data_IF_509086368477
#
_entry.id   IF_509086368477
#
_cell.length_a   1.000
_cell.length_b   1.000
_cell.length_c   1.000
_cell.angle_alpha   90.00
_cell.angle_beta   90.00
_cell.angle_gamma   90.00
#
_symmetry.space_group_name_H-M   'P 1'
#
loop_
_entity.id
_entity.type
_entity.pdbx_description
1 polymer ?
#
# COMPACT_ATOMS: atom_id res chain seq x y z
N UNK A 1 -7.72 2.07 -19.52
CA UNK A 1 -8.48 3.29 -19.94
C UNK A 1 -8.85 3.55 -21.45
N UNK A 2 -8.17 3.16 -22.40
CA UNK A 2 -9.51 3.67 -23.95
C UNK A 2 -10.72 3.16 -23.71
N UNK A 3 -11.26 1.73 -23.16
CA UNK A 3 -12.52 1.07 -23.45
C UNK A 3 -13.20 2.28 -22.13
N UNK A 4 -12.89 2.70 -21.18
CA UNK A 4 -13.24 3.48 -19.90
C UNK A 4 -13.83 5.00 -20.11
N UNK A 5 -12.88 5.50 -21.07
CA UNK A 5 -12.55 6.98 -21.79
C UNK A 5 -13.76 7.01 -23.05
N UNK A 6 -13.54 6.08 -23.52
CA UNK A 6 -14.62 5.90 -25.62
C UNK A 6 -15.72 5.51 -24.78
N UNK A 7 -16.25 4.80 -23.53
CA UNK A 7 -17.53 4.81 -22.70
C UNK A 7 -18.16 5.39 -22.01
N UNK A 8 -17.74 6.17 -21.48
CA UNK A 8 -17.61 6.67 -20.24
C UNK A 8 -18.04 6.10 -19.12
N UNK A 9 -17.91 4.86 -18.80
CA UNK A 9 -18.05 3.68 -18.05
C UNK A 9 -16.95 3.87 -17.09
N UNK A 10 -17.54 4.00 -15.78
CA UNK A 10 -16.04 3.41 -14.76
C UNK A 10 -15.66 2.31 -13.97
N UNK A 11 -14.59 2.70 -14.32
CA UNK A 11 -13.56 1.45 -13.74
C UNK A 11 -13.09 1.78 -12.51
N UNK A 12 -13.22 1.08 -11.38
CA UNK A 12 -12.45 1.07 -10.24
C UNK A 12 -11.47 0.11 -9.58
N UNK A 13 -10.17 0.56 -8.93
CA UNK A 13 -9.48 0.02 -8.58
C UNK A 13 -10.00 -0.81 -7.23
N UNK A 14 -10.32 -1.90 -6.80
CA UNK A 14 -10.99 -2.68 -5.23
C UNK A 14 -9.70 -2.59 -4.62
N UNK A 15 -8.68 -1.51 -4.33
CA UNK A 15 -8.00 -1.94 -3.27
C UNK A 15 -8.56 -1.68 -2.05
N UNK A 16 -8.51 -2.50 -0.92
CA UNK A 16 -9.62 -2.35 0.56
C UNK A 16 -8.80 -2.00 1.27
N UNK A 17 -7.11 -2.13 0.97
CA UNK A 17 -5.95 -1.61 2.26
C UNK A 17 -5.88 -0.05 2.23
N UNK A 18 -6.60 1.06 1.38
CA UNK A 18 -6.88 2.14 1.41
C UNK A 18 -8.12 2.78 2.21
N UNK A 19 -8.67 1.94 3.07
CA UNK A 19 -9.74 2.09 3.78
C UNK A 19 -9.65 1.21 4.56
N UNK A 20 -8.22 0.96 5.51
CA UNK A 20 -7.87 0.46 6.81
C UNK A 20 -8.06 1.53 7.24
N UNK A 21 -8.23 1.05 9.03
CA UNK A 21 -8.97 2.29 9.89
C UNK A 21 -7.23 2.69 9.98
N UNK A 22 -6.00 2.50 10.30
CA UNK A 22 -4.77 3.52 10.45
C UNK A 22 -4.53 4.10 8.90
N UNK A 23 -4.34 3.98 7.94
CA UNK A 23 -4.26 4.04 6.58
C UNK A 23 -5.39 5.97 6.42
N UNK A 24 -6.53 5.38 6.67
CA UNK A 24 -7.46 6.44 6.36
C UNK A 24 -7.23 7.62 7.60
N UNK A 25 -7.05 7.05 8.66
CA UNK A 25 -6.73 8.39 9.97
C UNK A 25 -5.68 8.91 9.86
N UNK A 26 -4.56 8.40 8.75
CA UNK A 26 -3.24 8.99 9.02
C UNK A 26 -3.43 9.93 7.55
N UNK A 27 -4.19 9.25 6.35
CA UNK A 27 -4.63 9.95 5.49
C UNK A 27 -5.13 11.29 6.16
N UNK A 28 -5.88 11.50 6.74
CA UNK A 28 -6.72 12.74 7.31
C UNK A 28 -5.77 13.61 7.79
N UNK A 29 -4.94 12.99 8.72
CA UNK A 29 -3.76 13.84 9.29
C UNK A 29 -3.22 14.51 7.89
N UNK A 30 -2.35 13.39 7.04
CA UNK A 30 -1.47 13.93 6.35
C UNK A 30 -2.14 15.46 5.30
N UNK A 31 -3.76 15.30 5.28
CA UNK A 31 -4.63 16.04 4.64
C UNK A 31 -4.58 17.38 5.81
N UNK A 32 -4.60 17.20 6.98
CA UNK A 32 -4.62 18.47 7.33
C UNK A 32 -3.41 19.00 7.88
N UNK A 33 -2.10 18.35 7.12
CA UNK A 33 -0.67 19.00 7.37
C UNK A 33 0.12 18.81 8.54
N UNK A 34 -0.83 18.08 9.40
CA UNK A 34 0.34 17.28 10.83
C UNK A 34 1.73 16.68 10.33
N UNK A 35 2.11 16.25 9.25
CA UNK A 35 3.07 15.73 9.09
C UNK A 35 3.91 16.83 7.97
N UNK A 36 3.76 17.88 7.85
CA UNK A 36 3.99 18.62 6.87
C UNK A 36 3.72 18.35 5.34
N UNK A 37 5.21 18.65 4.99
CA UNK A 37 5.28 18.29 3.52
C UNK A 37 5.98 16.54 3.69
N UNK A 38 5.12 15.41 2.84
CA UNK A 38 5.42 13.95 2.60
C UNK A 38 6.33 14.03 1.55
N UNK A 39 7.44 13.58 2.24
CA UNK A 39 8.62 13.03 1.31
C UNK A 39 8.78 11.89 0.72
N UNK A 40 8.24 10.71 2.03
CA UNK A 40 8.65 9.46 1.59
C UNK A 40 7.75 8.53 2.07
N UNK A 41 7.11 7.90 1.19
CA UNK A 41 6.51 6.38 2.34
C UNK A 41 6.16 5.22 1.84
N UNK A 42 7.14 3.97 2.77
CA UNK A 42 6.61 2.79 2.22
C UNK A 42 5.84 1.85 2.42
N UNK A 43 5.51 1.36 1.25
CA UNK A 43 4.57 -0.11 1.54
C UNK A 43 4.93 -1.46 1.02
N UNK A 44 4.44 -2.58 1.25
CA UNK A 44 4.55 -3.79 0.94
C UNK A 44 3.25 -4.75 1.06
N UNK A 45 3.56 -5.77 0.00
CA UNK A 45 2.56 -6.88 0.11
C UNK A 45 3.60 -8.14 0.86
N UNK A 46 3.56 -8.41 2.30
CA UNK A 46 5.05 -9.78 3.02
C UNK A 46 3.53 -10.12 3.65
N UNK A 47 3.35 -11.21 2.61
CA UNK A 47 2.44 -11.90 3.29
C UNK A 47 2.68 -13.78 3.12
N UNK A 48 3.59 -14.08 3.95
CA UNK A 48 3.39 -16.09 3.49
C UNK A 48 1.92 -16.45 3.42
N UNK A 49 2.29 -17.09 2.04
CA UNK A 49 0.75 -18.23 1.15
C UNK A 49 1.35 -19.46 1.54
N UNK A 50 2.33 -19.60 1.88
CA UNK A 50 2.51 -21.28 1.57
C UNK A 50 1.72 -21.85 2.51
N UNK A 51 0.95 -22.06 3.60
CA UNK A 51 -0.66 -22.29 3.89
C UNK A 51 -1.67 -22.59 3.27
N UNK A 52 -1.39 -21.61 2.19
CA UNK A 52 -2.90 -21.54 1.26
C UNK A 52 -2.34 -22.36 -0.42
N UNK A 53 -1.15 -22.16 -0.74
CA UNK A 53 -0.28 -22.92 -1.75
C UNK A 53 -1.51 -24.12 -2.22
N UNK A 54 -2.02 -25.24 -1.40
CA UNK A 54 -2.87 -26.18 -1.64
C UNK A 54 -3.64 -26.41 -2.68
N UNK A 55 -4.69 -24.96 -2.02
CA UNK A 55 -5.76 -24.47 -3.04
C UNK A 55 -5.40 -23.32 -3.89
N UNK A 56 -3.99 -23.08 -3.87
CA UNK A 56 -3.60 -22.04 -5.27
C UNK A 56 -3.00 -22.97 -6.75
N UNK A 57 -3.16 -23.83 -6.46
CA UNK A 57 -2.04 -24.62 -7.28
C UNK A 57 -2.63 -24.88 -8.86
N UNK A 58 -4.16 -24.42 -8.74
CA UNK A 58 -4.80 -24.17 -10.02
C UNK A 58 -5.21 -22.40 -10.34
N UNK A 59 -4.06 -21.65 -9.50
CA UNK A 59 -4.88 -20.63 -9.31
C UNK A 59 -3.80 -19.74 -10.20
N UNK A 60 -4.15 -18.22 -10.57
CA UNK A 60 -3.25 -17.19 -10.87
C UNK A 60 -2.12 -17.23 -10.37
N UNK A 61 -2.44 -17.21 -9.09
CA UNK A 61 -1.10 -16.45 -8.28
C UNK A 61 -0.06 -17.15 -8.28
N UNK A 62 -0.09 -18.80 -8.27
CA UNK A 62 1.24 -19.89 -8.14
C UNK A 62 1.36 -19.31 -9.95
N UNK A 63 0.64 -19.26 -10.93
CA UNK A 63 1.20 -18.99 -12.13
C UNK A 63 2.06 -17.76 -12.15
N UNK A 64 1.12 -16.87 -12.47
CA UNK A 64 1.94 -15.25 -12.22
C UNK A 64 3.24 -15.18 -11.45
N UNK A 65 3.78 -16.15 -10.34
CA UNK A 65 5.31 -16.11 -9.39
C UNK A 65 5.95 -16.98 -10.10
N UNK A 66 5.29 -18.38 -11.31
CA UNK A 66 6.29 -18.57 -12.04
C UNK A 66 6.71 -18.27 -12.80
N UNK A 67 5.59 -17.51 -13.65
CA UNK A 67 6.01 -16.93 -15.02
C UNK A 67 6.46 -15.65 -15.20
N UNK A 68 6.77 -14.84 -13.98
CA UNK A 68 6.98 -13.30 -13.88
C UNK A 68 7.88 -12.68 -12.58
N UNK A 69 8.47 -12.38 -13.25
CA UNK A 69 9.43 -11.84 -12.49
C UNK A 69 9.29 -10.39 -12.05
N UNK A 70 9.70 -9.94 -10.06
CA UNK A 70 8.85 -8.35 -10.37
C UNK A 70 8.20 -8.42 -9.26
N UNK A 71 7.88 -7.40 -9.15
CA UNK A 71 6.77 -7.05 -8.07
C UNK A 71 5.30 -7.32 -8.73
N UNK A 72 4.55 -8.91 -8.65
CA UNK A 72 3.67 -8.96 -8.98
C UNK A 72 2.59 -8.59 -8.50
N UNK A 73 2.41 -7.93 -7.58
CA UNK A 73 1.41 -8.02 -6.31
C UNK A 73 1.56 -6.12 -5.64
N UNK A 74 1.91 -5.45 -6.21
CA UNK A 74 1.83 -4.04 -5.74
C UNK A 74 0.68 -3.48 -4.93
N UNK A 75 -0.07 -4.00 -5.45
CA UNK A 75 -1.33 -2.80 -4.85
C UNK A 75 -1.04 -2.55 -3.64
N UNK A 76 -0.90 -3.64 -2.65
CA UNK A 76 -1.64 -3.26 -1.54
C UNK A 76 -1.02 -2.29 -0.43
N UNK A 77 0.43 -2.23 -1.02
CA UNK A 77 1.59 -1.17 -0.36
C UNK A 77 1.69 0.45 -1.04
N UNK A 78 1.50 0.15 -2.29
CA UNK A 78 1.40 0.91 -3.55
C UNK A 78 -0.03 1.94 -3.49
N UNK A 79 -0.88 1.36 -3.68
CA UNK A 79 -2.50 2.38 -2.87
C UNK A 79 -2.95 3.17 -1.95
N UNK A 80 -2.21 2.84 -0.79
CA UNK A 80 -2.08 4.03 0.56
C UNK A 80 -1.05 4.81 -0.11
N UNK A 81 0.66 4.30 -0.58
CA UNK A 81 2.04 5.08 -0.62
C UNK A 81 0.97 6.37 -1.48
N UNK A 82 0.31 6.23 -3.26
CA UNK A 82 -0.15 7.02 -3.51
C UNK A 82 -1.38 8.22 -3.00
N UNK A 83 -2.13 6.95 -2.74
CA UNK A 83 -3.34 8.45 -1.44
C UNK A 83 -2.46 9.37 -0.58
N UNK A 84 -1.56 9.00 -0.35
CA UNK A 84 -0.56 9.98 0.75
C UNK A 84 -0.08 10.99 0.11
N UNK A 85 0.50 10.53 -1.05
CA UNK A 85 1.32 11.25 -2.41
C UNK A 85 0.63 12.09 -3.36
N UNK A 86 -0.84 12.27 -3.32
CA UNK A 86 -1.50 12.06 -4.51
C UNK A 86 -0.98 12.29 -5.20
N UNK A 87 -1.10 11.25 -6.02
CA UNK A 87 -0.19 10.23 -7.42
C UNK A 87 -1.89 10.52 -8.33
N UNK A 88 -1.57 11.22 -9.42
CA UNK A 88 -2.49 11.53 -10.35
C UNK A 88 -3.42 12.81 -9.64
N UNK A 89 -3.49 13.25 -8.50
CA UNK A 89 -3.74 14.33 -7.91
C UNK A 89 -3.05 15.36 -7.50
N UNK A 90 -1.76 15.92 -8.14
CA UNK A 90 -0.89 16.82 -8.04
C UNK A 90 0.45 16.26 -8.36
N UNK A 91 0.72 14.87 -8.17
CA UNK A 91 1.98 14.24 -8.75
C UNK A 91 1.54 13.17 -9.45
N UNK A 92 2.94 12.36 -9.70
CA UNK A 92 2.75 10.99 -10.98
C UNK A 92 4.32 10.58 -10.47
N UNK A 93 4.04 9.14 -10.83
CA UNK A 93 5.53 8.47 -10.44
C UNK A 93 5.84 8.42 -11.83
N UNK A 94 7.51 8.94 -11.68
CA UNK A 94 8.55 9.18 -12.64
C UNK A 94 8.95 8.24 -13.41
N UNK A 95 9.87 7.73 -12.30
CA UNK A 95 11.30 6.33 -12.44
C UNK A 95 11.13 5.85 -11.15
N UNK A 96 11.72 4.05 -11.29
CA UNK A 96 11.78 3.03 -10.75
C UNK A 96 12.83 2.34 -10.76
N UNK A 97 13.19 1.64 -9.83
CA UNK A 97 14.85 0.93 -9.96
C UNK A 97 14.17 -0.57 -9.12
N UNK A 98 14.09 -1.51 -9.34
CA UNK A 98 13.73 -2.55 -8.42
C UNK A 98 14.97 -3.59 -8.48
N UNK A 99 15.11 -3.82 -7.77
CA UNK A 99 15.82 -5.02 -7.52
C UNK A 99 15.36 -6.82 -6.70
N UNK A 100 15.74 -8.01 -7.17
CA UNK A 100 15.16 -9.21 -6.78
C UNK A 100 16.35 -9.87 -5.83
N UNK A 101 15.82 -10.87 -5.04
CA UNK A 101 16.78 -12.22 -4.57
C UNK A 101 16.53 -13.12 -5.63
N UNK A 102 17.53 -14.30 -5.68
CA UNK A 102 17.20 -15.51 -6.23
C UNK A 102 15.68 -16.16 -6.09
N UNK A 103 15.23 -16.97 -6.65
CA UNK A 103 13.83 -17.83 -6.33
C UNK A 103 14.49 -19.00 -5.71
N UNK A 104 13.97 -19.21 -4.64
CA UNK A 104 14.72 -20.41 -3.57
C UNK A 104 13.62 -21.07 -3.09
N UNK A 105 12.85 -20.43 -2.41
CA UNK A 105 11.33 -21.06 -1.92
C UNK A 105 10.57 -21.12 -3.04
N UNK A 106 10.12 -20.26 -3.79
CA UNK A 106 9.24 -20.54 -4.82
C UNK A 106 9.27 -22.40 -5.65
N UNK A 107 10.11 -22.74 -5.71
CA UNK A 107 10.69 -23.94 -6.48
C UNK A 107 10.77 -25.23 -5.77
N UNK A 108 11.23 -24.95 -4.44
CA UNK A 108 10.75 -25.65 -3.54
C UNK A 108 9.39 -26.00 -2.77
N UNK A 109 8.46 -24.86 -2.37
CA UNK A 109 7.29 -25.64 -2.45
C UNK A 109 6.38 -26.10 -4.02
N UNK A 110 6.64 -25.97 -4.98
CA UNK A 110 6.39 -26.92 -6.13
C UNK A 110 6.67 -28.54 -6.25
N UNK A 111 8.26 -28.30 -5.76
CA UNK A 111 8.86 -29.61 -5.61
C UNK A 111 7.64 -29.85 -4.34
N UNK A 112 7.44 -29.59 -3.11
CA UNK A 112 6.93 -29.95 -1.93
C UNK A 112 5.48 -30.77 -2.52
N UNK A 113 4.99 -29.88 -3.15
CA UNK A 113 3.36 -29.69 -3.05
C UNK A 113 2.99 -30.59 -4.30
N UNK A 114 3.73 -29.73 -5.65
CA UNK A 114 3.17 -30.75 -7.10
C UNK A 114 4.10 -31.69 -7.45
N UNK A 115 5.11 -31.97 -6.44
CA UNK A 115 5.99 -33.29 -6.70
C UNK A 115 6.89 -33.42 -8.13
N UNK A 116 6.92 -31.78 -8.78
CA UNK A 116 7.53 -31.23 -9.79
C UNK A 116 8.49 -31.00 -9.48
N UNK A 117 9.83 -30.64 -10.65
CA UNK A 117 10.96 -29.36 -10.53
C UNK A 117 10.40 -28.05 -11.05
N UNK A 118 10.80 -27.17 -10.81
CA UNK A 118 10.47 -26.36 -11.07
C UNK A 118 11.09 -25.00 -11.59
N UNK A 119 12.52 -25.82 -12.33
CA UNK A 119 13.95 -25.10 -12.72
C UNK A 119 13.28 -23.28 -13.58
N UNK A 120 11.89 -23.27 -13.57
CA UNK A 120 11.68 -22.13 -14.94
C UNK A 120 10.94 -21.55 -13.78
N UNK A 121 10.82 -21.07 -12.97
CA UNK A 121 10.26 -20.15 -11.69
C UNK A 121 10.98 -19.12 -11.66
N UNK A 122 10.53 -18.42 -11.76
CA UNK A 122 11.24 -16.62 -12.16
C UNK A 122 11.37 -15.84 -11.19
N UNK A 123 10.27 -15.74 -10.33
CA UNK A 123 10.08 -14.65 -9.23
C UNK A 123 11.18 -14.94 -8.03
N UNK A 124 11.94 -13.76 -7.72
CA UNK A 124 12.58 -14.34 -6.88
C UNK A 124 11.53 -13.67 -5.30
N UNK A 125 12.20 -14.58 -4.37
CA UNK A 125 11.79 -14.89 -3.03
C UNK A 125 11.32 -13.59 -2.66
N UNK A 126 12.20 -12.50 -2.87
CA UNK A 126 11.52 -11.04 -2.18
C UNK A 126 12.09 -9.93 -3.14
N UNK A 127 10.80 -9.13 -3.76
CA UNK A 127 11.20 -8.26 -4.72
C UNK A 127 11.38 -6.75 -3.87
N UNK A 128 12.32 -5.59 -3.99
CA UNK A 128 12.20 -4.11 -3.86
C UNK A 128 12.18 -3.47 -4.77
N UNK A 129 11.31 -2.20 -4.80
CA UNK A 129 11.49 -1.22 -5.49
C UNK A 129 11.10 -0.10 -5.04
N UNK A 130 11.92 1.05 -5.67
CA UNK A 130 12.20 2.15 -5.29
C UNK A 130 11.64 3.02 -6.50
N UNK A 131 10.66 3.94 -6.36
CA UNK A 131 10.20 4.81 -6.89
C UNK A 131 10.41 6.40 -6.86
N UNK A 132 10.80 7.14 -7.78
CA UNK A 132 10.86 8.37 -7.71
C UNK A 132 9.57 9.47 -8.04
N UNK A 133 8.77 10.15 -7.81
CA UNK A 133 7.72 11.08 -8.37
C UNK A 133 8.27 12.35 -8.95
N UNK A 134 7.51 13.07 -9.75
CA UNK A 134 7.29 13.99 -10.78
C UNK A 134 7.77 14.96 -9.39
N UNK A 135 7.18 15.23 -8.20
CA UNK A 135 7.41 16.51 -7.50
C UNK A 135 8.75 16.21 -6.73
N UNK A 136 9.66 15.25 -7.11
CA UNK A 136 11.02 14.47 -6.11
C UNK A 136 10.62 13.54 -4.95
N UNK A 137 9.46 13.24 -4.67
CA UNK A 137 9.25 12.57 -3.39
C UNK A 137 9.69 10.97 -3.53
N UNK A 138 9.49 9.89 -2.82
CA UNK A 138 10.59 8.79 -3.30
C UNK A 138 8.98 7.45 -2.35
N UNK A 139 9.03 6.33 -3.22
CA UNK A 139 8.20 5.49 -2.62
C UNK A 139 9.29 4.11 -2.50
N UNK A 140 8.97 3.55 -1.38
CA UNK A 140 9.80 2.15 -1.42
C UNK A 140 8.59 0.71 -0.89
N UNK A 141 8.72 -0.17 -2.29
CA UNK A 141 7.54 -0.79 -2.02
C UNK A 141 8.59 -2.13 -1.74
N UNK A 142 7.73 -3.01 -1.25
CA UNK A 142 8.32 -4.77 -1.01
C UNK A 142 7.46 -5.53 -1.61
N UNK A 143 7.73 -6.63 -2.13
CA UNK A 143 7.15 -7.77 -2.56
C UNK A 143 7.21 -9.39 -1.48
N UNK A 144 7.07 -10.40 -1.06
CA UNK A 144 7.55 -11.23 -0.31
C UNK A 144 6.32 -12.16 0.03
N UNK A 145 6.12 -13.40 -0.51
CA UNK A 145 5.02 -14.29 -0.46
C UNK A 145 5.07 -15.38 0.13
N UNK A 146 6.30 -16.18 0.08
CA UNK A 146 6.76 -16.90 0.01
C UNK A 146 7.79 -17.15 1.57
N UNK A 147 8.07 -16.37 2.05
CA UNK A 147 9.37 -16.68 3.02
C UNK A 147 8.48 -16.71 4.54
N UNK A 148 8.87 -17.22 5.42
CA UNK A 148 8.30 -16.94 6.92
C UNK A 148 8.38 -15.82 7.53
N UNK A 149 7.65 -14.99 7.05
CA UNK A 149 7.75 -13.28 8.01
C UNK A 149 6.69 -13.03 8.53
N UNK A 150 6.65 -12.37 9.37
CA UNK A 150 5.47 -11.72 9.91
C UNK A 150 4.42 -10.58 8.50
N UNK A 151 3.22 -11.05 8.56
CA UNK A 151 2.37 -10.18 7.95
C UNK A 151 2.86 -8.52 8.04
N UNK A 152 3.12 -7.97 6.98
CA UNK A 152 3.30 -6.48 7.11
C UNK A 152 3.18 -6.20 5.42
N UNK A 153 1.87 -4.43 6.07
CA UNK A 153 2.22 -3.88 4.74
C UNK A 153 3.24 -3.04 4.80
N UNK A 154 3.82 -2.25 5.58
CA UNK A 154 4.86 -1.73 6.07
C UNK A 154 3.95 -0.58 6.07
N UNK A 155 3.38 0.22 5.45
CA UNK A 155 2.30 1.66 5.46
C UNK A 155 3.54 2.43 6.42
N UNK A 156 4.70 3.20 5.92
CA UNK A 156 5.58 4.00 6.60
C UNK A 156 5.42 5.38 5.74
N UNK A 157 5.30 6.47 6.78
CA UNK A 157 5.36 8.00 5.91
C UNK A 157 6.16 8.62 6.56
N UNK A 158 6.88 9.21 6.34
CA UNK A 158 7.98 10.48 6.64
C UNK A 158 7.82 12.02 5.80
N UNK A 159 7.68 12.43 6.65
CA UNK A 159 7.02 14.29 6.37
C UNK A 159 7.77 15.00 6.75
N UNK A 160 8.22 16.31 6.41
CA UNK A 160 9.01 17.31 7.57
C UNK A 160 9.21 17.58 8.71
N UNK A 161 7.43 17.21 9.32
CA UNK A 161 6.97 17.71 10.27
C UNK A 161 6.66 16.41 11.70
N UNK A 162 6.25 15.15 10.70
CA UNK A 162 6.30 14.12 11.56
C UNK A 162 5.82 12.52 10.48
N UNK A 163 6.09 11.21 11.23
CA UNK A 163 6.52 10.25 10.56
C UNK A 163 5.48 9.25 11.86
N UNK A 164 4.62 8.69 10.59
CA UNK A 164 3.93 7.72 10.77
C UNK A 164 4.34 5.85 10.34
N UNK A 165 3.76 4.99 11.17
CA UNK A 165 4.42 3.75 11.35
C UNK A 165 3.32 2.80 11.38
N UNK A 166 2.74 1.82 10.46
CA UNK A 166 1.88 0.49 10.89
C UNK A 166 2.44 -0.69 11.68
N UNK A 167 2.76 -0.46 11.14
CA UNK A 167 3.97 -2.37 11.52
C UNK A 167 5.26 -2.45 11.57
N UNK A 168 5.60 -3.29 12.32
CA UNK A 168 4.95 -4.21 13.20
C UNK A 168 3.99 -3.56 14.97
N UNK A 169 4.05 -2.37 14.80
CA UNK A 169 3.57 -1.56 16.08
C UNK A 169 3.02 -0.09 15.22
N UNK A 170 1.66 0.52 15.29
CA UNK A 170 1.08 1.28 15.01
C UNK A 170 1.78 2.46 16.13
N UNK A 171 2.54 3.38 15.34
CA UNK A 171 2.69 4.55 16.10
C UNK A 171 3.39 5.74 15.37
N UNK A 172 3.07 7.10 16.15
CA UNK A 172 3.60 8.45 15.27
C UNK A 172 4.45 9.04 15.88
N UNK A 173 5.21 9.82 15.53
CA UNK A 173 5.68 10.87 15.89
C UNK A 173 6.05 12.09 15.22
N UNK A 174 5.90 13.40 16.19
CA UNK A 174 5.75 14.51 15.35
C UNK A 174 6.68 15.66 16.24
N UNK A 175 6.77 16.82 15.50
CA UNK A 175 7.37 17.59 15.82
C UNK A 175 6.39 18.30 16.86
N UNK A 176 6.92 18.57 18.01
CA UNK A 176 6.10 19.31 19.69
C UNK A 176 5.11 20.24 19.00
N UNK A 177 5.66 21.29 17.70
CA UNK A 177 4.99 22.81 17.39
C UNK A 177 3.62 22.05 16.69
N UNK A 178 3.41 20.61 16.66
CA UNK A 178 2.60 20.36 15.35
C UNK A 178 1.25 19.78 15.92
N UNK A 179 1.43 19.33 17.63
CA UNK A 179 0.55 18.83 18.26
C UNK A 179 -0.56 20.13 18.85
N UNK A 180 -2.04 20.06 18.87
CA UNK A 180 -2.42 21.06 19.36
C UNK A 180 -2.33 20.92 21.12
N UNK A 181 -1.87 21.67 21.90
CA UNK A 181 -2.03 21.72 23.09
C UNK A 181 -2.75 21.46 23.83
N UNK A 182 -4.12 22.14 23.50
CA UNK A 182 -5.71 22.02 24.29
C UNK A 182 -5.65 21.06 24.26
N UNK A 183 -5.76 20.36 23.13
CA UNK A 183 -6.85 19.15 22.73
C UNK A 183 -6.03 17.81 22.95
N UNK A 184 -4.96 17.51 23.08
CA UNK A 184 -3.86 16.29 23.43
C UNK A 184 -3.35 16.41 24.82
N UNK A 185 -3.65 15.40 25.54
CA UNK A 185 -2.77 15.27 27.44
C UNK A 185 -1.49 14.87 26.61
N UNK A 186 -0.70 15.19 27.84
CA UNK A 186 0.35 14.98 27.87
C UNK A 186 1.46 15.60 26.88
N UNK A 187 0.97 16.35 25.76
CA UNK A 187 1.77 16.55 25.00
C UNK A 187 3.20 17.56 24.66
N UNK A 188 3.62 17.86 26.03
CA UNK A 188 4.65 19.03 27.06
C UNK A 188 6.12 17.75 26.74
N UNK A 189 5.97 16.68 26.79
CA UNK A 189 7.11 15.61 26.93
C UNK A 189 6.98 14.99 25.32
N UNK A 190 6.47 15.42 24.33
CA UNK A 190 7.25 14.82 23.20
C UNK A 190 8.63 15.09 22.42
N UNK A 191 9.24 14.05 22.04
CA UNK A 191 10.30 13.76 21.44
C UNK A 191 10.32 13.64 19.63
N UNK A 192 10.98 14.36 19.12
CA UNK A 192 11.57 13.86 17.88
C UNK A 192 11.99 13.00 17.75
N UNK A 193 12.47 12.06 18.78
CA UNK A 193 13.63 11.12 18.24
C UNK A 193 12.40 9.74 18.66
N UNK A 194 11.12 9.86 19.74
CA UNK A 194 10.51 8.65 19.86
C UNK A 194 9.41 8.64 19.35
N UNK A 195 8.25 7.55 19.47
CA UNK A 195 7.15 7.59 19.49
C UNK A 195 6.41 8.41 20.70
N UNK A 196 5.34 9.27 20.32
CA UNK A 196 4.43 9.77 20.94
C UNK A 196 3.85 8.57 22.17
N UNK A 197 3.84 8.74 23.09
CA UNK A 197 2.99 8.18 23.96
C UNK A 197 1.49 7.48 23.93
N UNK A 198 0.97 6.26 24.44
CA UNK A 198 -0.08 5.57 23.94
C UNK A 198 -1.26 6.25 24.24
N UNK A 199 -1.27 7.26 24.83
CA UNK A 199 -2.89 7.96 25.39
C UNK A 199 -2.87 8.83 24.05
N UNK A 200 -1.30 9.78 23.83
CA UNK A 200 -1.33 10.85 22.87
C UNK A 200 -1.91 10.17 21.74
N UNK A 201 -1.15 9.52 21.16
CA UNK A 201 -1.59 8.50 19.97
C UNK A 201 -3.18 8.23 20.18
N UNK A 202 -3.65 7.81 20.76
CA UNK A 202 -5.29 7.49 21.04
C UNK A 202 -5.69 8.74 20.85
N UNK A 203 -5.73 9.58 21.09
CA UNK A 203 -6.43 11.34 21.48
C UNK A 203 -5.96 11.70 19.79
N UNK A 204 -4.81 11.69 19.29
CA UNK A 204 -4.69 12.08 18.15
C UNK A 204 -5.65 10.93 16.62
N UNK A 205 -5.64 9.81 16.88
CA UNK A 205 -6.26 8.99 16.44
C UNK A 205 -7.89 9.26 16.31
N UNK A 206 -8.24 9.19 17.62
CA UNK A 206 -9.94 9.98 17.84
C UNK A 206 -10.12 11.31 17.42
N UNK A 207 -9.09 12.19 17.52
CA UNK A 207 -9.47 13.79 17.12
C UNK A 207 -9.55 13.74 15.30
N UNK A 208 -8.45 13.12 14.84
CA UNK A 208 -8.20 12.94 13.38
C UNK A 208 -8.99 11.30 12.66
N UNK A 209 -9.98 10.89 13.43
CA UNK A 209 -10.31 9.89 12.46
C UNK A 209 -11.17 10.19 11.42
N UNK A 210 -11.20 9.58 10.51
CA UNK A 210 -11.31 9.80 9.37
C UNK A 210 -13.35 10.20 8.96
N UNK A 211 -13.54 10.68 8.21
CA UNK A 211 -15.45 11.32 8.29
C UNK A 211 -16.19 9.58 8.15
N UNK A 212 -15.68 8.74 7.30
CA UNK A 212 -15.88 7.71 6.87
C UNK A 212 -16.03 6.73 7.41
N UNK A 213 -14.88 6.81 8.83
CA UNK A 213 -14.98 5.92 10.03
C UNK A 213 -16.07 5.78 11.43
N UNK A 214 -16.18 7.35 11.09
CA UNK A 214 -17.04 8.11 11.79
C UNK A 214 -18.37 7.30 11.72
N UNK A 215 -18.88 7.72 10.30
CA UNK A 215 -20.01 7.05 10.28
C UNK A 215 -20.00 5.53 9.83
N UNK A 216 -19.46 4.85 9.53
CA UNK A 216 -19.15 3.30 9.32
C UNK A 216 -18.45 2.39 10.08
N UNK A 217 -17.90 2.96 10.74
CA UNK A 217 -16.72 1.74 11.58
C UNK A 217 -17.38 0.71 12.31
N UNK A 218 -18.65 1.12 13.01
CA UNK A 218 -19.54 -0.46 13.74
C UNK A 218 -20.08 -1.22 12.81
N UNK A 219 -20.18 -0.46 11.88
CA UNK A 219 -21.22 -1.26 10.79
C UNK A 219 -19.90 -2.39 9.99
N UNK A 220 -19.12 -2.06 9.76
CA UNK A 220 -17.89 -2.36 9.00
C UNK A 220 -17.54 -3.33 9.69
N UNK A 221 -17.16 -3.26 11.15
CA UNK A 221 -16.35 -4.30 12.32
C UNK A 221 -17.63 -5.25 12.11
N UNK A 222 -18.64 -4.88 12.25
CA UNK A 222 -20.14 -5.93 12.68
C UNK A 222 -19.53 -6.79 11.12
N UNK A 223 -20.17 -6.40 10.06
CA UNK A 223 -20.08 -7.00 8.61
C UNK A 223 -18.77 -7.75 8.31
N UNK A 224 -17.77 -7.58 8.72
CA UNK A 224 -16.46 -8.00 8.60
C UNK A 224 -15.84 -7.73 7.59
N UNK A 225 -14.82 -8.17 6.64
CA UNK A 225 -14.02 -8.56 5.57
C UNK A 225 -13.01 -7.29 5.90
N UNK A 226 -11.87 -8.79 6.15
CA UNK A 226 -10.34 -8.32 6.52
C UNK A 226 -10.75 -6.52 7.68
N UNK A 227 -11.12 -7.11 8.91
CA UNK A 227 -11.59 -5.90 9.90
C UNK A 227 -12.58 -4.64 9.48
N UNK A 228 -13.26 -5.33 8.15
CA UNK A 228 -14.05 -3.63 7.65
C UNK A 228 -14.03 -3.01 6.50
N UNK A 229 -12.27 -2.91 6.19
CA UNK A 229 -11.79 -2.19 5.25
C UNK A 229 -13.19 -3.03 3.65
N UNK A 230 -13.04 -4.10 3.72
CA UNK A 230 -13.48 -4.78 2.71
C UNK A 230 -14.92 -4.35 2.17
N UNK A 231 -15.97 -4.09 3.45
CA UNK A 231 -17.10 -3.19 3.33
C UNK A 231 -17.24 -1.87 3.42
N UNK A 232 -15.83 -1.08 4.00
CA UNK A 232 -16.08 0.05 3.29
C UNK A 232 -15.59 0.62 1.90
N UNK A 233 -14.78 -0.42 1.04
CA UNK A 233 -14.64 -0.06 -0.59
C UNK A 233 -15.51 -0.20 -1.26
N UNK A 234 -16.37 -1.19 -0.43
CA UNK A 234 -17.96 -1.53 -1.62
C UNK A 234 -19.03 -0.61 -1.29
N UNK A 235 -18.99 -0.32 -0.35
CA UNK A 235 -19.81 0.86 0.36
C UNK A 235 -19.32 2.30 -0.80
N UNK A 236 -18.25 2.64 -0.14
CA UNK A 236 -17.88 3.70 -1.47
C UNK A 236 -18.01 3.58 -2.68
N UNK A 237 -17.68 2.43 -3.64
CA UNK A 237 -18.01 2.66 -4.75
C UNK A 237 -19.79 2.71 -4.64
N UNK A 238 -20.33 1.99 -4.23
CA UNK A 238 -22.02 2.13 -4.37
C UNK A 238 -22.24 3.73 -4.22
N UNK A 239 -21.60 4.56 -2.87
CA UNK A 239 -22.06 5.43 -2.40
C UNK A 239 -21.44 6.52 -4.09
N UNK A 240 -20.74 6.51 -4.44
CA UNK A 240 -20.07 7.30 -5.46
C UNK A 240 -20.84 7.00 -7.00
N UNK A 241 -20.93 5.90 -7.63
CA UNK A 241 -22.12 5.41 -8.79
C UNK A 241 -23.45 5.91 -8.06
N UNK A 242 -24.13 6.00 -6.82
CA UNK A 242 -25.07 6.31 -6.76
C UNK A 242 -26.02 7.96 -6.63
N UNK A 243 -24.45 8.71 -6.21
CA UNK A 243 -24.42 10.02 -6.10
C UNK A 243 -23.34 10.75 -7.08
N UNK A 244 -23.48 10.47 -8.32
CA UNK A 244 -22.71 10.45 -9.38
C UNK A 244 -21.39 11.10 -9.14
N UNK A 245 -20.35 11.15 -8.25
CA UNK A 245 -19.27 10.89 -7.36
C UNK A 245 -18.12 10.39 -8.79
N UNK A 246 -17.26 11.09 -8.79
CA UNK A 246 -15.75 10.69 -8.91
C UNK A 246 -15.45 9.19 -7.89
N UNK A 247 -14.89 8.15 -9.00
CA UNK A 247 -14.34 7.06 -7.72
C UNK A 247 -13.17 7.60 -7.35
N UNK A 248 -13.10 6.57 -5.55
CA UNK A 248 -11.95 7.31 -4.97
C UNK A 248 -10.29 6.68 -5.16
N UNK A 249 -10.92 5.39 -6.56
CA UNK A 249 -9.77 4.84 -7.38
C UNK A 249 -10.48 4.86 -8.75
N UNK A 250 -9.73 5.53 -9.77
CA UNK A 250 -10.02 5.16 -11.01
C UNK A 250 -8.89 4.18 -11.49
N UNK A 251 -9.45 4.33 -13.23
CA UNK A 251 -8.83 3.55 -14.10
C UNK A 251 -7.49 3.70 -14.27
N UNK A 252 -7.11 5.08 -14.37
CA UNK A 252 -5.55 5.34 -14.11
C UNK A 252 -5.05 5.18 -13.09
N UNK A 253 -5.57 5.04 -11.50
CA UNK A 253 -4.63 4.65 -10.54
C UNK A 253 -4.68 3.07 -10.97
N UNK A 254 -5.83 2.06 -11.64
CA UNK A 254 -5.56 0.89 -11.74
C UNK A 254 -4.82 0.59 -12.54
N UNK A 255 -4.39 1.41 -13.81
CA UNK A 255 -3.47 1.09 -14.75
C UNK A 255 -1.49 1.49 -14.55
N UNK A 256 -1.45 2.61 -13.48
CA UNK A 256 -0.34 2.63 -13.00
C UNK A 256 0.04 1.62 -12.14
N UNK A 257 -0.46 1.01 -11.11
CA UNK A 257 -0.26 -0.17 -9.76
C UNK A 257 -0.11 -0.68 -10.54
N UNK A 258 -0.97 -1.43 -11.81
CA UNK A 258 -0.40 -2.65 -12.10
C UNK A 258 0.36 -3.20 -12.99
N UNK A 259 1.09 -1.59 -13.84
CA UNK A 259 1.44 -1.89 -14.24
C UNK A 259 3.19 -1.89 -13.55
N UNK A 260 3.74 -2.20 -12.51
CA UNK A 260 4.55 -2.07 -11.56
C UNK A 260 5.00 -3.55 -11.94
N UNK A 261 4.15 -4.85 -12.37
CA UNK A 261 4.38 -5.57 -12.58
C UNK A 261 5.62 -5.77 -13.57
N UNK A 262 5.41 -5.55 -14.82
CA UNK A 262 6.03 -5.07 -15.94
C UNK A 262 7.33 -4.39 -15.86
N UNK A 263 7.05 -2.78 -15.16
CA UNK A 263 8.11 -2.25 -15.22
C UNK A 263 9.36 -2.82 -13.88
N UNK A 264 9.00 -3.20 -13.41
CA UNK A 264 10.07 -4.04 -11.94
C UNK A 264 10.97 -4.71 -12.98
N UNK A 265 9.94 -6.08 -13.84
CA UNK A 265 10.53 -6.93 -14.56
C UNK A 265 11.91 -6.63 -15.33
N UNK A 266 11.57 -5.25 -15.80
CA UNK A 266 12.34 -4.33 -17.26
C UNK A 266 13.39 -4.33 -15.99
N UNK A 267 13.11 -3.72 -15.43
CA UNK A 267 14.14 -3.16 -14.26
C UNK A 267 15.18 -3.83 -13.87
N UNK A 268 15.01 -5.13 -13.68
CA UNK A 268 15.35 -6.29 -13.04
C UNK A 268 16.29 -7.03 -14.39
N UNK A 269 15.76 -7.05 -15.40
CA UNK A 269 16.33 -7.84 -16.80
C UNK A 269 17.27 -7.18 -17.19
N UNK A 270 17.36 -5.70 -16.81
CA UNK A 270 18.29 -4.71 -17.72
C UNK A 270 19.29 -4.18 -16.69
N UNK A 271 19.35 -5.32 -15.45
CA UNK A 271 20.72 -5.58 -14.41
C UNK A 271 20.08 -4.59 -13.18
N UNK A 272 19.30 -4.22 -13.28
CA UNK A 272 18.75 -2.97 -12.26
C UNK A 272 18.51 -1.22 -12.73
N UNK A 273 18.59 -1.20 -13.62
CA UNK A 273 18.42 -0.38 -14.67
C UNK A 273 16.99 0.69 -14.39
N UNK A 274 17.33 2.02 -14.11
CA UNK A 274 16.22 2.87 -13.78
C UNK A 274 15.26 2.44 -14.99
N UNK A 275 13.99 2.32 -15.01
CA UNK A 275 13.00 2.58 -16.02
C UNK A 275 12.28 3.56 -15.94
N UNK A 276 11.57 3.98 -16.88
CA UNK A 276 10.24 5.22 -16.85
C UNK A 276 9.05 5.13 -16.31
N UNK A 277 8.49 5.30 -15.79
CA UNK A 277 6.64 4.95 -15.43
C UNK A 277 6.25 6.09 -16.96
N UNK A 278 5.25 5.48 -17.55
CA UNK A 278 4.77 5.61 -18.54
C UNK A 278 3.50 6.84 -18.23
N UNK A 279 3.31 7.63 -18.73
CA UNK A 279 2.20 8.87 -18.73
C UNK A 279 1.21 8.76 -18.79
#
# INVERSE_FOLDING_TARGET
INTSEKTRKHCMQLENCVYDFFELTTLNMAQKGLFGEVLHVEGSYIHNLEEFWPYYWNNWRLDYNREFRGDVYATHGLGPACQLLNIHRGDRMKTLVAMDTKAVTGPELVKQYQKEEAPDFQNGDHTMTFIRTENGKTIHIQHDVMNPRPYSRMYQLTGTKGFANKYPIEQYCFRPDQIDSTSIPDHENLSMHSAVPEKVKEALMSQYKHPIHQELEETAKKIGGHGGMDFIMDYRLVYCLRNGLPLDMDVYDLAEWCCMAELTRLSIENGNAPVTVPD
#
